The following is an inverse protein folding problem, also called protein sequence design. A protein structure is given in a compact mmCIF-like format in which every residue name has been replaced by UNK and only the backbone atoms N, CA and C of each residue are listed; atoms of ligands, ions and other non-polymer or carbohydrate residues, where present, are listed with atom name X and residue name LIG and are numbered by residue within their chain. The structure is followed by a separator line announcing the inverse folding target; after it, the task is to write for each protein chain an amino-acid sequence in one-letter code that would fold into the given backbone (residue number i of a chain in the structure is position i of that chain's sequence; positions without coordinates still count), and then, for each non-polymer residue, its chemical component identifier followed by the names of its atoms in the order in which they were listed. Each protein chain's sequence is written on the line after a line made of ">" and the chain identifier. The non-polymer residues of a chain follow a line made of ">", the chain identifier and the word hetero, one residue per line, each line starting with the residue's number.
data_IF_986779874836
#
_entry.id   IF_986779874836
#
_cell.length_a   1.000
_cell.length_b   1.000
_cell.length_c   1.000
_cell.angle_alpha   90.00
_cell.angle_beta   90.00
_cell.angle_gamma   90.00
#
_symmetry.space_group_name_H-M   'P 1'
#
loop_
_entity.id
_entity.type
_entity.pdbx_description
1 polymer ?
#
# COMPACT_ATOMS: atom_id res chain seq x y z
N UNK A 1 -8.48 56.13 -70.79
CA UNK A 1 -8.47 56.01 -69.45
C UNK A 1 -9.12 54.92 -69.33
N UNK A 2 -7.92 53.90 -69.40
CA UNK A 2 -7.60 52.74 -69.48
C UNK A 2 -6.53 51.62 -69.59
N UNK A 3 -6.16 52.35 -68.68
CA UNK A 3 -4.72 51.41 -68.48
C UNK A 3 -4.24 51.24 -66.68
N UNK A 4 -5.04 51.79 -65.72
CA UNK A 4 -4.88 51.95 -64.58
C UNK A 4 -5.65 50.68 -64.10
N UNK A 5 -6.31 49.79 -64.67
CA UNK A 5 -7.24 48.74 -64.26
C UNK A 5 -6.20 46.93 -64.34
N UNK A 6 -5.40 47.29 -65.04
CA UNK A 6 -4.52 45.90 -65.55
C UNK A 6 -3.38 46.06 -64.51
N UNK A 7 -2.89 47.56 -63.47
CA UNK A 7 -1.92 47.68 -62.40
C UNK A 7 -2.59 46.53 -61.28
N UNK A 8 -4.03 47.20 -60.80
CA UNK A 8 -4.97 46.51 -59.60
C UNK A 8 -5.17 45.34 -59.96
N UNK A 9 -5.26 44.55 -60.90
CA UNK A 9 -5.30 42.99 -60.91
C UNK A 9 -4.38 42.17 -61.07
N UNK A 10 -3.04 42.98 -60.85
CA UNK A 10 -1.77 41.84 -60.66
C UNK A 10 -1.28 42.08 -59.38
N UNK A 11 -1.74 43.08 -58.89
CA UNK A 11 -1.62 43.26 -57.14
C UNK A 11 -2.09 42.32 -56.17
N UNK A 12 -3.05 41.50 -56.64
CA UNK A 12 -3.80 40.32 -55.46
C UNK A 12 -3.24 38.85 -56.09
N UNK A 13 -2.28 38.97 -56.22
CA UNK A 13 -1.59 37.44 -55.97
C UNK A 13 -1.04 37.05 -54.48
N UNK A 14 -1.98 37.43 -53.33
CA UNK A 14 -0.95 37.22 -52.28
C UNK A 14 -0.86 35.78 -52.17
N UNK A 15 0.45 35.76 -52.58
CA UNK A 15 0.45 34.22 -52.34
C UNK A 15 0.46 33.44 -51.09
N UNK A 16 0.00 32.31 -51.02
CA UNK A 16 -0.42 31.48 -49.71
C UNK A 16 0.47 31.81 -48.98
N UNK A 17 -0.15 32.18 -47.59
CA UNK A 17 0.70 31.82 -46.72
C UNK A 17 1.68 30.92 -46.95
N UNK A 18 2.76 30.85 -46.68
CA UNK A 18 3.35 29.59 -46.76
C UNK A 18 3.63 28.94 -45.46
N UNK A 19 2.70 27.49 -45.14
CA UNK A 19 2.14 27.12 -43.79
C UNK A 19 4.23 26.93 -43.13
N UNK A 20 4.13 27.82 -41.90
CA UNK A 20 5.02 27.70 -41.34
C UNK A 20 5.79 26.36 -40.57
N UNK A 21 6.24 25.64 -41.49
CA UNK A 21 6.86 24.26 -41.80
C UNK A 21 7.75 24.11 -40.24
N UNK A 22 8.73 25.05 -40.04
CA UNK A 22 9.62 24.95 -38.91
C UNK A 22 9.02 25.02 -38.19
N UNK A 23 7.80 26.20 -37.89
CA UNK A 23 7.32 26.32 -36.22
C UNK A 23 6.09 25.09 -36.08
N UNK A 24 5.85 24.85 -36.74
CA UNK A 24 4.89 23.44 -36.92
C UNK A 24 5.55 21.94 -35.85
N UNK A 25 7.01 22.00 -36.93
CA UNK A 25 7.78 20.87 -36.57
C UNK A 25 8.52 21.17 -35.28
N UNK A 26 9.05 22.33 -35.33
CA UNK A 26 9.14 22.66 -33.71
C UNK A 26 8.52 22.47 -32.94
N UNK A 27 6.98 22.50 -33.02
CA UNK A 27 5.86 22.56 -32.05
C UNK A 27 5.75 20.96 -31.77
N UNK A 28 5.67 19.93 -32.66
CA UNK A 28 5.89 18.01 -32.50
C UNK A 28 6.92 18.05 -32.19
N UNK A 29 7.94 18.54 -32.33
CA UNK A 29 9.21 17.75 -31.56
C UNK A 29 9.27 18.38 -29.72
N UNK A 30 8.47 19.70 -29.33
CA UNK A 30 8.40 20.11 -28.47
C UNK A 30 7.28 19.49 -27.51
N UNK A 31 6.22 19.17 -27.99
CA UNK A 31 5.29 18.20 -27.50
C UNK A 31 5.72 16.64 -27.35
N UNK A 32 6.71 16.01 -28.21
CA UNK A 32 7.06 14.88 -28.21
C UNK A 32 8.09 14.68 -26.97
N UNK A 33 8.84 15.83 -27.00
CA UNK A 33 9.72 15.77 -25.72
C UNK A 33 9.04 16.19 -24.34
N UNK A 34 7.82 16.86 -24.65
CA UNK A 34 7.40 16.96 -22.88
C UNK A 34 6.38 15.63 -22.58
N UNK A 35 5.78 14.84 -23.77
CA UNK A 35 5.19 13.50 -23.39
C UNK A 35 5.74 12.62 -23.05
N UNK A 36 7.33 12.59 -23.81
CA UNK A 36 8.64 11.46 -23.45
C UNK A 36 9.01 12.26 -21.67
N UNK A 37 9.29 13.18 -21.97
CA UNK A 37 9.59 13.91 -20.31
C UNK A 37 7.98 13.06 -19.16
N UNK A 38 7.26 13.31 -19.31
CA UNK A 38 5.94 13.03 -18.12
C UNK A 38 6.04 11.35 -18.60
N UNK A 39 6.04 10.60 -19.23
CA UNK A 39 6.51 9.27 -19.66
C UNK A 39 7.60 8.70 -18.24
N UNK A 40 8.95 9.58 -18.73
CA UNK A 40 10.05 9.44 -17.61
C UNK A 40 9.25 9.61 -16.58
N UNK A 41 8.97 10.42 -15.91
CA UNK A 41 8.55 11.08 -14.82
C UNK A 41 7.85 9.77 -14.17
N UNK A 42 6.49 9.40 -14.98
CA UNK A 42 6.03 8.28 -14.53
C UNK A 42 6.37 7.11 -14.40
N UNK A 43 7.56 6.78 -15.28
CA UNK A 43 8.24 5.33 -14.65
C UNK A 43 9.20 5.75 -13.65
N UNK A 44 9.78 6.91 -13.34
CA UNK A 44 10.32 7.15 -12.09
C UNK A 44 10.02 6.95 -11.03
N UNK A 45 8.97 8.02 -10.49
CA UNK A 45 7.70 7.44 -9.62
C UNK A 45 7.47 6.27 -9.70
N UNK A 46 6.95 4.98 -10.38
CA UNK A 46 7.00 3.45 -10.11
C UNK A 46 7.91 3.22 -9.55
N UNK A 47 9.40 3.12 -10.55
CA UNK A 47 10.56 2.99 -9.43
C UNK A 47 10.62 3.31 -8.29
N UNK A 48 10.66 4.56 -8.02
CA UNK A 48 10.61 4.84 -6.11
C UNK A 48 9.69 4.18 -5.60
N UNK A 49 8.90 3.72 -5.42
CA UNK A 49 8.01 3.43 -4.82
C UNK A 49 8.14 1.56 -4.89
N UNK A 50 8.69 1.07 -5.91
CA UNK A 50 9.03 -0.19 -6.17
C UNK A 50 10.48 -0.55 -5.32
N UNK A 51 11.48 0.23 -4.95
CA UNK A 51 12.77 0.34 -3.88
C UNK A 51 11.95 0.78 -2.49
N UNK A 52 10.78 1.66 -2.33
CA UNK A 52 10.22 1.70 -1.54
C UNK A 52 9.74 0.31 -0.95
N UNK A 53 9.32 -0.63 -1.79
CA UNK A 53 8.51 -1.98 -1.29
C UNK A 53 9.66 -2.91 -1.33
N UNK A 54 11.17 -2.58 -1.39
CA UNK A 54 12.20 -3.44 -2.24
C UNK A 54 12.83 -4.21 -0.75
N UNK A 55 13.11 -3.13 0.62
CA UNK A 55 14.00 -3.29 1.70
C UNK A 55 13.16 -3.57 2.90
N UNK A 56 11.86 -4.88 2.50
CA UNK A 56 11.27 -5.15 3.78
C UNK A 56 12.42 -6.48 4.21
N UNK A 57 12.58 -6.67 5.34
CA UNK A 57 13.37 -7.72 5.56
C UNK A 57 12.45 -9.04 5.47
N UNK A 58 13.61 -10.32 5.76
CA UNK A 58 12.64 -11.25 5.80
C UNK A 58 11.42 -11.17 6.92
N UNK A 59 10.02 -12.10 6.43
CA UNK A 59 8.39 -12.41 7.30
C UNK A 59 9.79 -13.38 8.82
N UNK A 60 8.84 -13.30 10.02
CA UNK A 60 9.22 -13.93 10.93
C UNK A 60 8.69 -15.45 10.88
N UNK A 61 9.14 -16.67 11.21
CA UNK A 61 8.42 -18.04 11.18
C UNK A 61 8.22 -18.05 12.16
N UNK A 62 6.90 -18.95 12.56
CA UNK A 62 6.17 -19.30 13.41
C UNK A 62 7.47 -20.58 14.26
N UNK A 63 7.23 -20.14 15.56
CA UNK A 63 7.79 -20.94 16.39
C UNK A 63 7.22 -22.39 16.87
N UNK A 64 8.28 -23.37 17.02
CA UNK A 64 8.02 -24.76 16.77
C UNK A 64 6.91 -24.93 17.55
N UNK A 65 6.87 -24.18 18.71
CA UNK A 65 5.88 -24.68 19.87
C UNK A 65 5.10 -23.22 20.04
N UNK A 66 4.60 -22.55 19.41
CA UNK A 66 3.75 -20.84 19.79
C UNK A 66 2.48 -21.29 20.86
N UNK A 67 2.53 -22.05 21.57
CA UNK A 67 1.75 -22.39 22.52
C UNK A 67 0.51 -22.67 22.70
N UNK A 68 -0.48 -22.12 23.66
CA UNK A 68 -2.03 -22.38 23.51
C UNK A 68 -2.99 -21.30 22.50
N UNK A 69 -3.64 -21.43 21.89
CA UNK A 69 -4.53 -20.91 20.87
C UNK A 69 -5.36 -20.50 21.90
N UNK A 70 -5.03 -18.83 21.78
CA UNK A 70 -6.34 -17.84 22.61
C UNK A 70 -7.58 -17.78 21.49
N UNK A 71 -7.22 -17.41 20.45
CA UNK A 71 -8.35 -17.15 19.69
C UNK A 71 -8.05 -17.90 18.09
N UNK A 72 -8.91 -17.92 17.69
CA UNK A 72 -8.80 -18.98 16.33
C UNK A 72 -10.20 -18.57 15.20
N UNK A 73 -9.58 -17.73 13.89
CA UNK A 73 -10.86 -17.42 12.99
C UNK A 73 -10.12 -18.42 11.60
N UNK A 74 -11.11 -18.41 11.05
CA UNK A 74 -11.12 -18.54 9.21
C UNK A 74 -12.07 -17.77 8.77
N UNK A 75 -11.04 -17.24 7.32
CA UNK A 75 -11.94 -16.93 6.66
C UNK A 75 -11.36 -16.01 5.25
N UNK A 76 -10.82 -14.73 5.11
CA UNK A 76 -10.02 -14.33 3.65
C UNK A 76 -9.24 -13.16 3.96
N UNK A 77 -7.83 -13.54 3.71
CA UNK A 77 -6.78 -11.83 3.98
C UNK A 77 -6.96 -11.11 2.34
N UNK A 78 -7.31 -10.03 3.08
CA UNK A 78 -7.53 -9.06 1.87
C UNK A 78 -5.87 -8.44 1.05
N UNK A 79 -5.25 -8.71 1.93
CA UNK A 79 -3.69 -7.79 1.62
C UNK A 79 -3.26 -6.99 2.52
N UNK A 80 -1.91 -6.76 2.85
CA UNK A 80 -1.34 -5.66 3.62
C UNK A 80 -1.13 -4.39 2.95
N UNK A 81 -0.89 -2.98 3.37
CA UNK A 81 -1.07 -2.25 2.97
C UNK A 81 0.10 -0.85 4.17
N UNK A 82 0.79 -0.46 3.80
CA UNK A 82 1.25 0.56 4.41
C UNK A 82 0.32 1.22 6.15
N UNK A 83 0.59 1.18 6.99
CA UNK A 83 -0.25 1.77 7.80
C UNK A 83 -0.53 2.86 7.67
N UNK A 84 -2.25 3.03 7.79
CA UNK A 84 -2.92 4.23 7.50
C UNK A 84 -3.18 5.02 6.15
N UNK A 85 -2.27 4.07 4.86
CA UNK A 85 -2.37 4.04 3.77
C UNK A 85 -2.88 2.66 3.08
N UNK A 86 -4.51 3.33 3.09
CA UNK A 86 -5.40 1.49 2.51
C UNK A 86 -5.19 1.39 1.30
N UNK A 87 -4.69 2.45 0.49
CA UNK A 87 -4.47 1.77 -1.43
C UNK A 87 -2.76 1.42 -1.32
N UNK A 88 -1.73 1.76 -0.30
CA UNK A 88 -0.48 1.59 -0.68
C UNK A 88 -0.38 0.29 -0.16
N UNK A 89 -0.76 -0.90 -1.45
CA UNK A 89 -0.39 -2.21 -1.20
C UNK A 89 0.64 -2.77 -1.23
N UNK A 90 1.11 -3.47 -0.24
CA UNK A 90 2.26 -4.31 -0.14
C UNK A 90 2.56 -5.59 -0.90
N UNK A 91 3.65 -5.77 -1.96
CA UNK A 91 3.33 -6.36 -2.87
C UNK A 91 4.71 -7.46 -2.37
N UNK A 92 5.59 -7.21 -1.35
CA UNK A 92 6.88 -7.75 -1.07
C UNK A 92 6.30 -9.12 0.05
N UNK A 93 6.77 -10.53 -0.16
CA UNK A 93 7.02 -11.46 0.65
C UNK A 93 5.36 -11.82 0.52
N UNK A 94 4.83 -11.81 -0.50
CA UNK A 94 3.32 -12.05 -0.77
C UNK A 94 2.38 -11.68 0.01
N UNK A 95 2.66 -10.81 0.69
CA UNK A 95 1.30 -9.89 1.60
C UNK A 95 0.58 -8.99 0.75
N UNK A 96 0.71 -8.79 -0.40
CA UNK A 96 -0.21 -8.31 -1.69
C UNK A 96 -0.99 -9.61 -2.51
N UNK A 97 -1.21 -10.48 -2.20
CA UNK A 97 -2.12 -11.65 -2.74
C UNK A 97 -3.14 -11.80 -1.36
N UNK A 98 -3.97 -11.90 -2.52
CA UNK A 98 -5.42 -12.03 -1.49
C UNK A 98 -5.71 -13.79 -1.17
N UNK A 99 -5.79 -14.27 -0.59
CA UNK A 99 -5.98 -16.04 -0.32
C UNK A 99 -7.24 -16.01 1.13
N UNK A 100 -7.98 -17.54 0.74
CA UNK A 100 -8.25 -17.77 2.45
C UNK A 100 -7.17 -17.82 3.29
N UNK A 101 -7.10 -17.27 4.33
CA UNK A 101 -6.77 -17.20 5.91
C UNK A 101 -7.23 -18.15 6.89
N UNK A 102 -6.26 -18.81 7.81
CA UNK A 102 -6.59 -19.31 9.29
C UNK A 102 -5.34 -18.59 10.08
N UNK A 103 -6.06 -17.73 10.96
CA UNK A 103 -5.48 -17.22 12.06
C UNK A 103 -5.64 -18.11 12.93
N UNK A 104 -4.38 -17.96 13.85
CA UNK A 104 -4.18 -19.15 15.38
C UNK A 104 -3.58 -17.08 16.22
N UNK A 105 -4.03 -16.83 17.13
CA UNK A 105 -3.20 -15.96 17.93
C UNK A 105 -3.02 -17.14 19.45
N UNK A 106 -1.47 -16.65 19.73
CA UNK A 106 -0.76 -17.40 20.52
C UNK A 106 -0.63 -16.08 21.54
N UNK A 107 0.33 -16.72 22.97
CA UNK A 107 0.73 -16.25 23.50
C UNK A 107 2.77 -15.29 22.69
N UNK A 108 2.93 -16.52 21.93
CA UNK A 108 3.77 -16.07 20.63
C UNK A 108 3.83 -15.17 19.94
N UNK A 109 2.63 -15.14 19.79
CA UNK A 109 2.56 -13.46 18.40
C UNK A 109 0.80 -13.72 17.74
N UNK A 110 0.93 -13.78 16.17
CA UNK A 110 -0.09 -14.05 15.37
C UNK A 110 0.28 -14.85 14.45
N UNK A 111 -0.01 -15.95 14.33
CA UNK A 111 0.05 -17.49 12.92
C UNK A 111 -0.80 -16.28 12.21
N UNK A 112 -0.50 -16.98 10.54
CA UNK A 112 -1.19 -16.71 9.34
C UNK A 112 -1.07 -17.37 8.37
N UNK A 113 -2.00 -18.42 8.48
CA UNK A 113 -1.46 -19.37 7.68
C UNK A 113 -2.95 -18.79 6.65
N UNK A 114 -1.67 -19.40 5.06
CA UNK A 114 -2.55 -18.90 3.92
C UNK A 114 -2.64 -19.84 2.64
N UNK A 115 -3.95 -20.84 2.56
CA UNK A 115 -3.53 -22.01 1.96
C UNK A 115 -3.02 -21.31 0.48
N UNK A 116 -2.68 -21.57 -0.41
CA UNK A 116 -2.79 -21.45 -1.70
C UNK A 116 -1.71 -20.09 -1.65
N UNK A 117 -0.91 -19.14 -0.27
CA UNK A 117 0.07 -18.35 -0.58
C UNK A 117 0.86 -18.61 0.28
N UNK A 118 1.75 -17.56 0.59
CA UNK A 118 3.11 -17.70 1.23
C UNK A 118 2.37 -17.56 2.81
N UNK A 119 3.18 -18.61 3.70
CA UNK A 119 2.44 -18.03 5.19
C UNK A 119 3.19 -17.08 6.05
N UNK A 120 2.88 -16.49 7.14
CA UNK A 120 3.80 -15.34 7.90
C UNK A 120 3.13 -15.42 9.46
N UNK A 121 4.44 -15.35 10.15
CA UNK A 121 4.27 -15.01 11.23
C UNK A 121 4.24 -13.68 11.87
N UNK A 122 3.30 -13.34 12.86
CA UNK A 122 3.76 -11.37 13.70
C UNK A 122 3.86 -12.06 14.86
N UNK A 123 5.14 -12.05 15.59
CA UNK A 123 5.60 -11.96 16.85
C UNK A 123 4.70 -11.07 17.69
N UNK A 124 4.51 -11.01 19.08
CA UNK A 124 3.98 -10.13 20.00
C UNK A 124 4.58 -8.99 20.23
N UNK A 125 5.61 -9.08 20.37
CA UNK A 125 6.34 -8.07 20.27
C UNK A 125 6.36 -6.96 19.14
N UNK A 126 6.45 -7.50 17.77
CA UNK A 126 5.83 -6.84 16.79
C UNK A 126 4.38 -6.22 16.47
N UNK A 127 3.39 -6.44 17.04
CA UNK A 127 2.01 -6.24 17.51
C UNK A 127 2.07 -5.18 17.69
N UNK A 128 1.28 -4.01 17.18
CA UNK A 128 1.19 -2.55 17.45
C UNK A 128 -0.46 -2.28 17.84
N UNK A 129 -1.37 -3.56 17.17
CA UNK A 129 -3.16 -3.17 17.75
C UNK A 129 -3.40 -3.75 16.45
N UNK A 130 -5.21 -3.70 16.85
CA UNK A 130 -5.93 -4.34 15.66
C UNK A 130 -7.42 -3.29 15.94
N UNK A 131 -7.67 -3.12 14.79
CA UNK A 131 -9.08 -2.57 14.99
C UNK A 131 -9.94 -2.71 13.73
N UNK A 132 -11.59 -2.13 13.95
CA UNK A 132 -12.21 -2.59 12.54
C UNK A 132 -12.52 -1.29 11.79
N UNK A 133 -12.26 -1.74 10.53
CA UNK A 133 -12.00 -1.10 9.93
C UNK A 133 -12.97 -1.17 8.15
N UNK A 134 -13.04 -0.22 7.37
CA UNK A 134 -13.76 -0.29 6.32
C UNK A 134 -13.67 -0.24 4.87
N UNK A 135 -12.24 -0.03 5.07
CA UNK A 135 -11.32 -0.26 3.89
C UNK A 135 -9.75 -0.67 4.01
N UNK A 136 -9.13 -1.85 3.10
CA UNK A 136 -7.67 -2.26 2.80
C UNK A 136 -7.60 -2.65 1.64
N UNK A 137 -6.48 -2.15 1.18
CA UNK A 137 -5.60 -2.62 -0.10
C UNK A 137 -6.67 -2.30 -1.75
N UNK A 138 -7.23 -1.02 -1.22
CA UNK A 138 -8.17 -0.52 -1.97
C UNK A 138 -9.53 -1.34 -2.52
N UNK A 139 -9.67 -1.84 -1.87
CA UNK A 139 -11.31 -2.53 -0.94
C UNK A 139 -12.21 -2.00 -0.05
N UNK A 140 -13.04 -1.33 -0.24
CA UNK A 140 -14.33 -1.10 0.84
C UNK A 140 -15.38 -1.77 1.32
N UNK A 141 -15.49 -2.35 2.08
CA UNK A 141 -16.51 -3.41 3.17
C UNK A 141 -17.64 -2.66 3.65
N UNK A 142 -18.70 -3.22 4.26
CA UNK A 142 -19.32 -2.72 5.47
C UNK A 142 -18.85 -2.27 6.54
N UNK A 143 -18.95 -1.51 7.48
CA UNK A 143 -18.64 -0.91 9.19
C UNK A 143 -18.66 -2.65 9.34
N UNK A 144 -17.43 -2.35 10.36
CA UNK A 144 -17.11 -3.53 11.10
C UNK A 144 -17.10 -4.37 10.42
N UNK A 145 -16.99 -5.14 8.76
CA UNK A 145 -16.72 -5.99 8.44
C UNK A 145 -15.39 -6.64 7.96
N UNK A 146 -14.35 -5.49 8.64
CA UNK A 146 -12.72 -5.87 8.09
C UNK A 146 -12.11 -5.75 9.72
N UNK A 147 -10.98 -6.67 9.94
CA UNK A 147 -10.29 -6.86 11.34
C UNK A 147 -9.22 -6.37 10.67
N UNK A 148 -8.58 -5.41 10.79
CA UNK A 148 -7.32 -4.21 10.63
C UNK A 148 -6.43 -5.02 11.79
N UNK A 149 -4.75 -5.42 11.30
CA UNK A 149 -4.22 -5.77 12.28
C UNK A 149 -3.22 -5.00 11.95
N UNK A 150 -2.26 -3.99 12.92
CA UNK A 150 -1.50 -3.08 12.28
C UNK A 150 -0.20 -3.84 13.41
N UNK A 151 0.98 -4.07 12.57
CA UNK A 151 2.24 -4.64 12.94
C UNK A 151 3.43 -4.31 12.90
N UNK A 152 4.48 -3.91 13.36
CA UNK A 152 5.84 -3.51 12.66
C UNK A 152 6.70 -4.54 12.09
N UNK A 153 7.18 -4.56 10.81
CA UNK A 153 8.36 -5.23 10.23
C UNK A 153 9.24 -4.43 9.76
N UNK A 154 10.61 -4.13 10.21
CA UNK A 154 11.71 -3.61 10.17
C UNK A 154 11.29 -2.11 10.81
N UNK A 155 11.73 -1.26 9.81
CA UNK A 155 11.28 -0.15 10.11
C UNK A 155 9.67 0.79 9.60
N UNK A 156 8.83 -0.16 9.39
CA UNK A 156 7.84 0.01 8.74
C UNK A 156 6.32 -0.48 9.72
N UNK A 157 5.52 0.51 9.58
CA UNK A 157 4.06 -0.37 10.49
C UNK A 157 3.42 -0.92 8.83
N UNK A 158 3.04 -1.57 9.25
CA UNK A 158 1.98 -2.59 8.14
C UNK A 158 0.65 -2.53 8.62
N UNK A 159 -0.75 -2.47 7.81
CA UNK A 159 -1.78 -3.02 8.17
C UNK A 159 -2.14 -4.29 7.48
N UNK A 160 -2.50 -5.05 8.20
CA UNK A 160 -3.30 -6.74 7.84
C UNK A 160 -4.45 -6.95 7.56
N UNK A 161 -5.22 -6.90 6.33
CA UNK A 161 -7.14 -6.46 6.41
C UNK A 161 -7.24 -7.91 6.34
N UNK A 162 -8.22 -8.68 7.30
CA UNK A 162 -9.10 -9.85 7.56
C UNK A 162 -10.00 -9.81 7.63
N UNK A 163 -10.85 -10.84 6.50
CA UNK A 163 -12.52 -10.80 7.10
C UNK A 163 -13.03 -11.89 7.36
N UNK A 164 -13.43 -12.22 8.81
CA UNK A 164 -13.85 -13.54 8.93
C UNK A 164 -15.06 -13.95 8.32
N UNK A 165 -14.91 -15.67 8.31
CA UNK A 165 -16.42 -16.18 8.01
C UNK A 165 -17.29 -15.87 8.38
N UNK A 166 -17.18 -15.18 10.13
CA UNK A 166 -17.88 -14.81 10.91
C UNK A 166 -18.03 -13.58 11.89
N UNK A 167 -18.81 -12.49 10.94
CA UNK A 167 -17.77 -11.19 11.46
C UNK A 167 -18.24 -11.03 12.85
N UNK A 168 -18.91 -11.37 13.66
CA UNK A 168 -19.31 -11.17 15.07
C UNK A 168 -17.79 -11.40 15.87
N UNK A 169 -16.82 -12.33 15.15
CA UNK A 169 -15.89 -12.64 15.91
C UNK A 169 -14.81 -11.44 15.81
N UNK A 170 -15.28 -10.66 15.04
CA UNK A 170 -13.35 -9.50 15.25
C UNK A 170 -13.75 -8.70 16.17
N UNK A 171 -14.52 -8.09 16.83
CA UNK A 171 -14.60 -7.44 18.43
C UNK A 171 -13.92 -8.09 19.39
N UNK A 172 -13.57 -9.68 19.43
CA UNK A 172 -13.05 -10.91 20.11
C UNK A 172 -11.64 -10.29 19.87
N UNK A 173 -11.12 -9.94 18.78
CA UNK A 173 -9.67 -10.13 18.03
C UNK A 173 -9.34 -8.87 18.37
N UNK A 174 -10.11 -8.02 18.52
CA UNK A 174 -9.35 -6.40 18.58
C UNK A 174 -9.48 -6.64 20.26
N UNK A 175 -9.85 -7.22 21.16
CA UNK A 175 -10.39 -6.96 22.61
C UNK A 175 -8.41 -8.22 23.33
N UNK A 176 -8.57 -8.78 22.27
CA UNK A 176 -6.93 -10.15 22.90
C UNK A 176 -6.44 -9.24 21.90
N UNK A 177 -5.42 -8.53 21.10
CA UNK A 177 -4.26 -7.92 20.30
C UNK A 177 -4.16 -6.88 21.12
N UNK A 178 -5.09 -5.94 21.41
CA UNK A 178 -4.53 -4.37 22.08
C UNK A 178 -4.06 -4.53 23.20
N UNK A 179 -4.10 -5.75 24.45
CA UNK A 179 -3.76 -5.79 25.36
C UNK A 179 -2.17 -6.30 25.47
N UNK A 180 -1.79 -7.16 24.27
CA UNK A 180 -0.60 -7.91 23.92
C UNK A 180 0.38 -6.41 23.47
N UNK A 181 -0.01 -5.39 22.96
CA UNK A 181 0.80 -4.40 22.51
C UNK A 181 1.15 -3.22 24.12
N UNK A 182 0.24 -3.50 25.01
CA UNK A 182 0.56 -2.89 26.43
C UNK A 182 1.34 -3.38 26.82
N UNK A 183 1.83 -4.85 27.13
CA UNK A 183 3.20 -5.70 27.59
C UNK A 183 4.35 -5.33 27.29
N UNK A 184 4.28 -4.58 26.38
CA UNK A 184 5.65 -4.54 25.77
C UNK A 184 5.97 -3.07 25.68
N UNK A 185 5.17 -2.42 26.00
CA UNK A 185 5.30 -1.06 26.27
C UNK A 185 5.54 -0.36 27.56
N UNK A 186 5.76 -1.34 28.36
CA UNK A 186 6.20 -1.24 29.97
C UNK A 186 7.77 -1.40 30.08
N UNK A 187 8.33 -0.46 29.95
CA UNK A 187 9.93 -0.66 29.96
C UNK A 187 10.11 -0.96 32.14
N UNK A 188 10.55 -2.07 32.13
CA UNK A 188 10.91 -2.70 33.59
C UNK A 188 11.74 -1.16 34.26
N UNK A 189 11.30 -0.12 34.75
CA UNK A 189 11.76 0.89 35.74
C UNK A 189 12.25 -0.28 37.18
N UNK A 190 12.96 -0.83 36.91
CA UNK A 190 13.31 -1.55 38.46
C UNK A 190 13.98 0.09 39.13
N UNK A 191 12.99 -0.30 39.83
CA UNK A 191 13.13 0.89 40.72
C UNK A 191 13.92 -0.04 42.24
N UNK A 192 15.40 -0.19 41.89
CA UNK A 192 16.17 -0.54 43.07
C UNK A 192 16.01 0.65 44.30
N UNK A 193 15.53 -0.10 45.28
CA UNK A 193 14.97 -0.22 46.33
C UNK A 193 16.53 0.94 47.08
N UNK A 194 16.56 2.00 47.43
CA UNK A 194 17.70 3.15 47.92
C UNK A 194 16.66 3.27 49.33
N UNK A 195 17.45 2.01 50.49
CA UNK A 195 17.32 2.25 51.89
C UNK A 195 17.71 3.62 52.17
N UNK A 196 17.37 4.40 52.64
CA UNK A 196 18.37 5.78 54.20
C UNK A 196 17.02 5.60 54.73
#
# INVERSE_FOLDING_TARGET
>A
MTYASLIDLAAEEKSAEVTNWGGRIGWLVGLALFVALVYWLMRQGWQWRRRLQADLPELATAPEAPGEARLELSGRYHGSTTAGQWLDRIVAHGLGVRSKVELTLTDAGLDVVRPGANDFFVPADRLRGARLDKGIAGKVLTEGGLLVVTWSHGDRLIDSGFRSDRAEQHPAWVQAINPMTKTFEQPTTTTEGAAR
#
